data_IF_344572027381
#
_entry.id   IF_344572027381
#
_cell.length_a   1.000
_cell.length_b   1.000
_cell.length_c   1.000
_cell.angle_alpha   90.00
_cell.angle_beta   90.00
_cell.angle_gamma   90.00
#
_symmetry.space_group_name_H-M   'P 1'
#
loop_
_entity.id
_entity.type
_entity.pdbx_description
1 polymer ?
#
# COMPACT_ATOMS: atom_id res chain seq x y z
N UNK A 1 66.79 -32.44 22.49
CA UNK A 1 65.70 -33.52 22.68
C UNK A 1 64.31 -33.79 23.11
N UNK A 2 63.87 -34.81 22.67
CA UNK A 2 62.25 -34.57 22.71
C UNK A 2 61.65 -34.26 23.57
N UNK A 3 60.73 -33.43 24.15
CA UNK A 3 59.50 -33.76 24.94
C UNK A 3 58.10 -33.76 24.50
N UNK A 4 57.69 -35.24 24.37
CA UNK A 4 56.20 -35.53 23.77
C UNK A 4 55.68 -34.90 25.20
N UNK A 5 54.51 -34.10 24.12
CA UNK A 5 53.18 -33.59 24.91
C UNK A 5 52.11 -34.72 24.60
N UNK A 6 51.41 -35.15 25.34
CA UNK A 6 49.95 -35.93 24.88
C UNK A 6 49.45 -34.72 24.72
N UNK A 7 48.41 -34.99 23.97
CA UNK A 7 46.98 -34.68 23.43
C UNK A 7 46.00 -35.45 23.64
N UNK A 8 44.90 -35.22 24.60
CA UNK A 8 43.70 -35.85 24.89
C UNK A 8 43.06 -35.66 23.74
N UNK A 9 42.57 -36.91 23.04
CA UNK A 9 41.04 -36.94 22.32
C UNK A 9 39.97 -36.09 22.67
N UNK A 10 39.30 -35.27 22.70
CA UNK A 10 37.70 -35.01 23.08
C UNK A 10 37.25 -35.13 21.68
N UNK A 11 36.31 -36.45 21.96
CA UNK A 11 35.60 -36.20 20.99
C UNK A 11 33.87 -35.58 20.82
N UNK A 12 33.88 -34.19 20.09
CA UNK A 12 32.97 -33.36 20.50
C UNK A 12 31.81 -33.86 19.52
N UNK A 13 30.69 -34.95 20.09
CA UNK A 13 29.55 -34.83 19.17
C UNK A 13 28.65 -33.97 19.44
N UNK A 14 29.00 -33.13 17.69
CA UNK A 14 27.91 -32.45 17.54
C UNK A 14 26.64 -33.26 16.98
N UNK A 15 25.82 -32.61 18.21
CA UNK A 15 24.15 -33.18 18.03
C UNK A 15 23.69 -32.32 16.41
N UNK A 16 23.73 -32.74 15.73
CA UNK A 16 22.93 -31.74 14.51
C UNK A 16 21.67 -31.83 14.49
N UNK A 17 21.50 -30.39 15.51
CA UNK A 17 19.75 -30.51 16.02
C UNK A 17 19.19 -29.88 14.64
N UNK A 18 18.45 -30.66 14.24
CA UNK A 18 17.39 -30.70 12.68
C UNK A 18 16.85 -29.27 13.08
N UNK A 19 17.20 -28.17 12.87
CA UNK A 19 16.66 -26.85 12.68
C UNK A 19 15.45 -26.79 12.03
N UNK A 20 14.00 -27.64 12.40
CA UNK A 20 12.88 -27.12 11.77
C UNK A 20 12.66 -26.04 11.37
N UNK A 21 12.86 -25.36 10.14
CA UNK A 21 12.44 -24.34 10.04
C UNK A 21 10.99 -24.27 9.65
N UNK A 22 10.73 -23.18 11.09
CA UNK A 22 9.06 -23.33 11.25
C UNK A 22 8.87 -22.14 9.72
N UNK A 23 8.87 -22.14 9.01
CA UNK A 23 8.07 -21.37 7.77
C UNK A 23 6.60 -21.32 8.52
N UNK A 24 6.79 -20.26 9.27
CA UNK A 24 5.11 -19.26 9.15
C UNK A 24 4.51 -18.75 7.64
N UNK A 25 3.83 -19.80 6.99
CA UNK A 25 2.98 -19.50 6.15
C UNK A 25 1.59 -19.64 7.03
N UNK A 26 1.68 -18.24 7.16
CA UNK A 26 0.17 -17.44 7.66
C UNK A 26 -0.55 -17.86 6.52
N UNK A 27 -1.38 -19.20 5.89
CA UNK A 27 -2.29 -18.51 5.19
C UNK A 27 -3.43 -18.28 5.94
N UNK A 28 -3.53 -17.57 5.55
CA UNK A 28 -5.23 -16.94 6.71
C UNK A 28 -6.49 -17.55 6.04
N UNK A 29 -7.19 -18.58 6.82
CA UNK A 29 -8.15 -19.11 6.04
C UNK A 29 -8.90 -18.07 5.80
N UNK A 30 -9.74 -17.52 4.66
CA UNK A 30 -10.25 -16.96 3.99
C UNK A 30 -11.54 -17.35 5.02
N UNK A 31 -12.46 -16.38 5.78
CA UNK A 31 -13.71 -16.67 6.75
C UNK A 31 -14.89 -17.31 5.85
N UNK A 32 -15.47 -18.44 6.45
CA UNK A 32 -16.81 -18.72 5.82
C UNK A 32 -17.61 -17.87 5.29
N UNK A 33 -18.60 -17.71 4.02
CA UNK A 33 -19.54 -17.31 3.94
C UNK A 33 -20.49 -17.35 4.88
N UNK A 34 -20.25 -18.26 5.61
CA UNK A 34 -21.76 -18.02 7.02
C UNK A 34 -21.05 -17.53 8.45
N UNK A 35 -19.49 -16.69 8.33
CA UNK A 35 -18.96 -16.14 9.54
C UNK A 35 -19.25 -14.46 8.82
N UNK A 36 -19.85 -14.26 7.82
CA UNK A 36 -19.39 -12.95 7.17
C UNK A 36 -21.08 -12.72 6.10
N UNK A 37 -22.24 -12.97 6.24
CA UNK A 37 -22.85 -13.14 5.24
C UNK A 37 -23.02 -12.08 4.79
N UNK A 38 -22.78 -10.88 4.73
CA UNK A 38 -23.09 -9.34 4.29
C UNK A 38 -21.76 -9.47 3.17
N UNK A 39 -20.88 -9.80 3.24
CA UNK A 39 -19.56 -9.77 2.47
C UNK A 39 -20.08 -9.88 1.02
N UNK A 40 -19.71 -9.48 -0.11
CA UNK A 40 -20.17 -9.28 -1.12
C UNK A 40 -19.06 -10.27 -1.83
N UNK A 41 -19.96 -11.73 -2.84
CA UNK A 41 -18.98 -12.48 -3.31
C UNK A 41 -18.57 -11.96 -4.65
N UNK A 42 -18.71 -10.89 -5.21
CA UNK A 42 -18.08 -10.63 -6.07
C UNK A 42 -18.03 -8.99 -6.92
N UNK A 43 -18.78 -8.21 -5.54
CA UNK A 43 -17.94 -6.71 -5.80
C UNK A 43 -16.64 -6.25 -5.09
N UNK A 44 -16.07 -4.92 -5.51
CA UNK A 44 -14.91 -4.85 -4.96
C UNK A 44 -15.13 -4.74 -3.36
N UNK A 45 -14.24 -4.94 -2.50
CA UNK A 45 -14.47 -4.17 -1.39
C UNK A 45 -13.25 -4.33 -0.47
N UNK A 46 -12.86 -3.95 0.14
CA UNK A 46 -11.38 -3.97 1.05
C UNK A 46 -11.14 -5.48 2.20
N UNK A 47 -10.31 -6.12 2.30
CA UNK A 47 -10.39 -7.24 3.25
C UNK A 47 -10.75 -6.76 4.36
N UNK A 48 -11.23 -5.78 5.11
CA UNK A 48 -11.56 -5.64 6.14
C UNK A 48 -11.54 -3.63 6.37
N UNK A 49 -12.56 -2.98 7.34
CA UNK A 49 -12.36 -1.94 7.59
C UNK A 49 -13.43 -0.81 6.65
N UNK A 50 -12.78 0.43 6.65
CA UNK A 50 -14.07 1.77 5.97
C UNK A 50 -13.65 1.78 4.48
N UNK A 51 -13.93 1.59 3.54
CA UNK A 51 -13.97 2.60 2.37
C UNK A 51 -14.79 2.98 1.93
N UNK A 52 -14.88 4.46 1.33
CA UNK A 52 -15.44 5.29 0.37
C UNK A 52 -14.99 5.48 -1.28
N UNK A 53 -14.65 6.51 -1.32
CA UNK A 53 -14.72 7.17 -2.91
C UNK A 53 -13.70 6.20 -3.66
N UNK A 54 -13.79 6.17 -4.39
CA UNK A 54 -13.21 5.32 -5.88
C UNK A 54 -12.43 6.29 -6.24
N UNK A 55 -10.89 6.35 -6.32
CA UNK A 55 -9.86 7.12 -6.66
C UNK A 55 -9.00 6.78 -7.71
N UNK A 56 -8.75 8.04 -8.58
CA UNK A 56 -7.49 7.25 -9.52
C UNK A 56 -7.47 6.07 -10.31
N UNK A 57 -8.94 5.47 -10.82
CA UNK A 57 -9.16 4.61 -11.34
C UNK A 57 -8.42 4.96 -12.82
N UNK A 58 -7.60 3.63 -13.36
CA UNK A 58 -6.82 3.60 -14.53
C UNK A 58 -6.46 2.57 -15.20
N UNK A 59 -6.11 2.38 -16.40
CA UNK A 59 -5.35 1.32 -17.06
C UNK A 59 -4.22 1.68 -17.50
N UNK A 60 -2.95 0.95 -17.06
CA UNK A 60 -1.60 1.23 -17.41
C UNK A 60 -0.59 -0.38 -17.67
N UNK A 61 0.10 -0.44 -18.62
CA UNK A 61 0.78 -1.20 -19.14
C UNK A 61 0.12 -2.71 -18.89
N UNK A 62 -1.69 -2.64 -19.48
CA UNK A 62 -1.83 -4.18 -19.45
C UNK A 62 -2.75 -4.37 -17.72
N UNK A 63 -2.66 -3.65 -16.51
CA UNK A 63 -3.39 -3.38 -15.80
C UNK A 63 -4.30 -3.06 -15.42
N UNK A 64 -5.33 -2.67 -14.74
CA UNK A 64 -6.40 -1.61 -14.22
C UNK A 64 -6.41 -1.94 -12.94
N UNK A 65 -5.75 -1.02 -12.39
CA UNK A 65 -5.64 -0.04 -10.86
C UNK A 65 -6.63 0.95 -10.68
N UNK A 66 -7.03 0.27 -8.99
CA UNK A 66 -7.99 1.12 -8.39
C UNK A 66 -7.24 1.21 -7.30
N UNK A 67 -7.50 2.93 -6.82
CA UNK A 67 -7.13 3.36 -5.57
C UNK A 67 -8.81 3.64 -4.79
N UNK A 68 -8.59 3.84 -3.88
CA UNK A 68 -9.89 3.82 -3.02
C UNK A 68 -9.62 4.57 -1.78
N UNK A 69 -10.18 5.67 -1.42
CA UNK A 69 -10.30 6.09 0.58
C UNK A 69 -10.53 5.03 1.41
N UNK A 70 -9.45 4.84 2.03
CA UNK A 70 -9.46 3.35 3.07
C UNK A 70 -8.87 4.42 4.68
N UNK A 71 -9.95 3.25 5.96
CA UNK A 71 -9.00 3.85 7.43
C UNK A 71 -8.45 2.32 7.48
N UNK A 72 -7.25 2.60 7.44
CA UNK A 72 -6.39 1.00 7.72
C UNK A 72 -6.97 0.72 9.33
N UNK A 73 -7.78 1.30 10.06
CA UNK A 73 -7.35 1.61 11.66
C UNK A 73 -8.76 1.00 12.24
N UNK A 74 -10.12 1.37 11.42
CA UNK A 74 -11.39 0.90 11.80
C UNK A 74 -12.35 0.51 10.73
N UNK A 75 -13.57 0.45 11.07
CA UNK A 75 -14.43 0.48 9.98
C UNK A 75 -15.44 1.77 9.89
N UNK A 76 -15.11 2.83 10.24
CA UNK A 76 -15.55 4.22 10.57
C UNK A 76 -14.73 4.96 9.57
N UNK A 77 -15.34 6.18 9.12
CA UNK A 77 -14.78 7.75 8.53
C UNK A 77 -13.51 7.81 9.79
N UNK A 78 -12.62 8.28 9.08
CA UNK A 78 -11.40 8.65 10.16
C UNK A 78 -11.08 10.06 9.72
N UNK A 79 -10.80 10.99 10.68
CA UNK A 79 -10.08 12.35 10.21
C UNK A 79 -8.86 11.82 9.35
N UNK A 80 -7.78 10.45 9.64
CA UNK A 80 -7.13 10.60 8.59
C UNK A 80 -7.39 9.18 7.50
N UNK A 81 -7.69 9.33 6.13
CA UNK A 81 -7.63 9.23 5.04
C UNK A 81 -6.76 8.55 4.45
N UNK A 82 -6.52 7.61 3.69
CA UNK A 82 -5.38 6.85 2.71
C UNK A 82 -5.90 6.24 1.38
N UNK A 83 -5.14 6.44 1.10
CA UNK A 83 -5.36 5.67 -0.82
C UNK A 83 -4.88 4.48 -0.72
N UNK A 84 -5.89 3.25 0.02
CA UNK A 84 -5.26 2.13 -0.20
C UNK A 84 -5.24 1.63 -2.07
N UNK A 85 -4.95 0.12 -2.31
CA UNK A 85 -4.69 0.36 -3.65
C UNK A 85 -5.00 -1.12 -4.27
N UNK A 86 -5.69 -1.71 -5.13
CA UNK A 86 -5.50 -2.85 -5.78
C UNK A 86 -5.46 -2.86 -7.33
N UNK A 87 -5.09 -3.69 -8.18
CA UNK A 87 -4.90 -4.37 -9.37
C UNK A 87 -5.42 -5.27 -10.00
N UNK A 88 -5.75 -5.44 -11.21
CA UNK A 88 -6.39 -6.46 -11.91
C UNK A 88 -6.77 -6.75 -13.01
N UNK A 89 -6.60 -7.84 -14.03
CA UNK A 89 -6.30 -8.27 -15.03
C UNK A 89 -7.68 -7.99 -15.84
N UNK A 90 -9.09 -7.97 -15.14
CA UNK A 90 -10.49 -8.31 -15.89
C UNK A 90 -11.03 -7.54 -15.33
N UNK A 91 -11.01 -6.42 -14.36
CA UNK A 91 -11.86 -6.06 -13.77
C UNK A 91 -12.67 -6.42 -12.05
N UNK A 92 -12.76 -8.00 -12.26
CA UNK A 92 -13.45 -8.90 -11.78
C UNK A 92 -12.47 -9.38 -10.49
N UNK A 93 -11.46 -9.93 -10.63
CA UNK A 93 -10.04 -10.48 -10.23
C UNK A 93 -9.52 -9.66 -9.69
N UNK A 94 -9.28 -9.18 -8.09
CA UNK A 94 -8.55 -7.78 -7.78
C UNK A 94 -7.04 -8.58 -6.39
N UNK A 95 -6.22 -7.97 -6.62
CA UNK A 95 -5.23 -8.16 -5.96
C UNK A 95 -5.09 -7.00 -5.28
N UNK A 96 -4.91 -7.32 -3.69
CA UNK A 96 -4.90 -5.72 -2.93
C UNK A 96 -3.24 -5.77 -2.81
N UNK A 97 -2.75 -4.36 -2.44
CA UNK A 97 -1.38 -4.00 -2.65
C UNK A 97 -1.15 -3.23 -0.81
N UNK A 98 0.25 -2.62 -0.80
CA UNK A 98 0.15 -1.74 0.22
C UNK A 98 -0.59 -0.36 -0.16
N UNK A 99 -0.27 0.42 0.47
CA UNK A 99 -1.15 2.09 0.55
C UNK A 99 -0.31 2.71 0.22
N UNK A 100 -0.83 3.68 -1.39
CA UNK A 100 -0.17 3.62 -2.46
C UNK A 100 0.26 5.31 -1.79
N UNK A 101 -0.67 5.75 -0.99
CA UNK A 101 -0.85 7.17 -1.02
C UNK A 101 -1.15 7.34 1.27
N UNK A 102 -0.14 7.64 1.44
CA UNK A 102 -0.56 7.85 3.11
C UNK A 102 -0.26 9.78 3.66
N UNK A 103 -0.80 9.89 4.32
CA UNK A 103 -0.75 11.31 4.86
C UNK A 103 1.00 11.41 5.96
N UNK A 104 2.02 12.28 5.02
CA UNK A 104 3.15 11.79 5.12
C UNK A 104 4.08 13.77 5.30
N UNK A 105 3.09 14.40 4.19
CA UNK A 105 4.07 15.53 4.44
C UNK A 105 3.18 16.78 4.10
N UNK A 106 3.46 17.80 4.63
CA UNK A 106 2.84 19.16 6.10
C UNK A 106 1.42 19.18 4.83
N UNK A 107 1.74 19.20 3.46
CA UNK A 107 -0.02 19.38 2.34
C UNK A 107 -0.66 18.34 2.60
N UNK A 108 -0.50 17.28 3.19
CA UNK A 108 -1.51 16.25 3.50
C UNK A 108 -1.18 15.79 4.83
N UNK A 109 -0.73 16.07 5.62
CA UNK A 109 -0.28 15.32 7.00
C UNK A 109 -1.74 14.74 7.53
N UNK A 110 -2.90 16.02 7.25
CA UNK A 110 -4.06 15.32 8.17
C UNK A 110 -4.71 14.29 7.39
N UNK A 111 -4.86 14.27 6.09
CA UNK A 111 -5.93 13.24 5.66
C UNK A 111 -5.57 12.99 3.55
N UNK A 112 -5.23 12.28 2.97
CA UNK A 112 -5.32 12.06 1.85
C UNK A 112 -6.87 11.59 1.06
N UNK A 113 -7.23 12.65 0.41
CA UNK A 113 -8.86 12.49 -0.26
C UNK A 113 -8.81 12.01 -1.48
N UNK A 114 -9.85 12.01 -2.04
CA UNK A 114 -10.19 12.00 -3.52
C UNK A 114 -8.98 12.47 -4.50
N UNK A 115 -9.52 12.06 -5.73
CA UNK A 115 -8.18 12.23 -6.49
C UNK A 115 -8.52 11.40 -8.00
N UNK A 116 -7.93 12.12 -9.07
CA UNK A 116 -7.75 11.18 -10.32
C UNK A 116 -6.86 11.32 -10.88
N UNK A 117 -6.64 10.36 -11.84
CA UNK A 117 -5.46 9.45 -12.63
C UNK A 117 -5.29 9.93 -13.53
N UNK A 118 -4.28 10.46 -13.69
CA UNK A 118 -4.16 10.78 -16.04
C UNK A 118 -2.42 10.34 -16.34
N UNK A 119 -2.72 9.85 -17.57
CA UNK A 119 -1.28 9.32 -18.40
C UNK A 119 -1.41 10.49 -19.09
N UNK A 120 -0.38 11.11 -18.74
CA UNK A 120 0.35 12.11 -19.67
C UNK A 120 1.23 11.59 -21.11
N UNK A 121 1.90 12.14 -21.69
CA UNK A 121 2.61 11.95 -22.78
C UNK A 121 3.88 11.19 -22.07
N UNK A 122 4.34 10.75 -23.14
CA UNK A 122 5.64 9.59 -22.53
C UNK A 122 5.27 8.32 -21.65
N UNK A 123 3.90 8.58 -21.42
CA UNK A 123 3.15 6.71 -20.82
C UNK A 123 3.83 7.22 -19.49
N UNK A 124 3.61 8.17 -18.75
CA UNK A 124 3.51 8.87 -17.35
C UNK A 124 2.06 8.63 -16.81
N UNK A 125 2.07 7.79 -16.05
CA UNK A 125 0.66 8.13 -14.82
C UNK A 125 0.77 9.68 -13.75
N UNK A 126 0.35 10.32 -13.53
CA UNK A 126 0.69 11.55 -12.65
C UNK A 126 -0.89 11.18 -12.08
N UNK A 127 -1.27 11.33 -10.49
CA UNK A 127 -2.33 11.45 -9.49
C UNK A 127 -2.21 12.91 -9.43
N UNK A 128 -3.62 13.55 -9.07
CA UNK A 128 -4.04 14.87 -8.54
C UNK A 128 -4.73 14.45 -7.61
N UNK A 129 -4.58 14.87 -6.82
CA UNK A 129 -5.29 14.18 -5.37
C UNK A 129 -5.54 15.75 -4.61
N UNK A 130 -6.48 15.54 -3.49
CA UNK A 130 -7.01 16.63 -2.40
C UNK A 130 -6.12 16.24 -0.95
N UNK A 131 -5.07 16.93 -0.64
CA UNK A 131 -4.44 16.81 0.63
C UNK A 131 -5.68 17.50 1.62
N UNK A 132 -5.45 17.51 2.95
CA UNK A 132 -5.54 17.84 4.22
C UNK A 132 -4.20 18.71 4.85
N UNK A 133 -4.25 19.61 4.75
CA UNK A 133 -2.66 20.38 4.82
C UNK A 133 -2.75 20.45 6.61
N UNK A 134 -1.47 20.94 7.52
CA UNK A 134 -1.30 21.01 8.74
C UNK A 134 -2.68 22.37 8.97
N UNK A 135 -2.96 23.35 8.53
CA UNK A 135 -3.96 24.35 9.09
C UNK A 135 -5.66 24.00 8.43
N UNK A 136 -6.04 22.48 8.24
CA UNK A 136 -7.48 21.87 7.94
C UNK A 136 -7.67 22.41 6.58
N UNK A 137 -6.53 22.99 5.78
CA UNK A 137 -7.00 23.33 4.21
C UNK A 137 -7.11 22.41 3.24
N UNK A 138 -8.21 22.16 2.43
CA UNK A 138 -7.88 21.38 1.13
C UNK A 138 -7.01 22.15 -0.02
N UNK A 139 -5.69 20.94 -0.38
CA UNK A 139 -5.09 21.62 -1.09
C UNK A 139 -4.63 20.83 -2.34
N UNK A 140 -4.28 20.71 -3.16
CA UNK A 140 -4.10 20.03 -4.44
C UNK A 140 -2.55 19.39 -4.69
N UNK A 141 -2.68 18.08 -4.52
CA UNK A 141 -1.05 17.66 -4.39
C UNK A 141 -1.03 16.63 -5.83
N UNK A 142 0.21 16.61 -6.38
CA UNK A 142 0.52 15.97 -7.51
C UNK A 142 1.60 14.75 -6.38
N UNK A 143 1.40 13.46 -7.66
CA UNK A 143 2.08 12.09 -6.78
C UNK A 143 2.20 11.40 -8.70
N UNK A 144 3.44 10.99 -8.46
CA UNK A 144 4.05 10.23 -9.36
C UNK A 144 4.49 8.62 -9.36
N UNK A 145 4.45 7.52 -10.15
CA UNK A 145 4.94 5.94 -9.41
C UNK A 145 6.00 6.57 -9.35
N UNK A 146 7.22 6.03 -8.32
CA UNK A 146 8.45 5.67 -8.09
C UNK A 146 9.45 4.87 -9.07
N UNK A 147 8.60 3.97 -9.67
CA UNK A 147 9.13 3.20 -10.96
C UNK A 147 8.03 2.46 -11.75
N UNK A 148 8.19 3.24 -12.93
CA UNK A 148 7.37 2.95 -14.06
C UNK A 148 7.15 1.58 -14.42
N UNK A 149 8.65 0.89 -14.20
CA UNK A 149 8.97 -0.59 -14.25
C UNK A 149 8.42 -1.36 -13.92
N UNK A 150 7.82 -1.74 -12.49
CA UNK A 150 6.97 -1.96 -11.40
C UNK A 150 5.85 -2.07 -12.20
N UNK A 151 4.86 -3.48 -12.56
CA UNK A 151 3.52 -3.30 -13.30
C UNK A 151 2.48 -2.99 -12.48
N UNK A 152 2.85 -2.92 -11.21
CA UNK A 152 1.60 -2.81 -9.99
C UNK A 152 1.67 -0.86 -9.59
N UNK A 153 2.52 -0.70 -10.05
CA UNK A 153 3.21 0.67 -9.61
C UNK A 153 2.47 0.91 -8.17
N UNK A 154 3.31 -0.16 -7.02
CA UNK A 154 3.41 0.09 -5.68
C UNK A 154 3.37 1.37 -5.07
N UNK A 155 4.56 1.74 -5.38
CA UNK A 155 5.06 2.71 -4.78
C UNK A 155 5.08 4.16 -5.38
N UNK A 156 4.61 5.20 -4.88
CA UNK A 156 4.68 6.75 -5.32
C UNK A 156 5.25 7.63 -4.81
N UNK A 157 5.45 8.50 -5.31
CA UNK A 157 6.45 9.66 -4.84
C UNK A 157 5.83 11.07 -4.86
N UNK A 158 5.71 11.68 -3.73
CA UNK A 158 4.87 13.26 -3.94
C UNK A 158 5.89 14.22 -4.61
N UNK A 159 5.29 15.09 -5.39
CA UNK A 159 5.96 16.15 -5.71
C UNK A 159 6.78 16.90 -4.66
N UNK A 160 7.77 17.65 -4.79
CA UNK A 160 8.39 18.36 -3.73
C UNK A 160 7.64 19.66 -3.87
N UNK A 161 7.19 20.38 -4.60
CA UNK A 161 6.71 21.63 -5.05
C UNK A 161 5.20 21.22 -4.45
N UNK A 162 4.55 20.47 -3.74
CA UNK A 162 2.95 20.56 -3.65
C UNK A 162 2.56 21.54 -2.29
N UNK A 163 1.77 22.00 -2.00
CA UNK A 163 0.84 22.19 -3.05
C UNK A 163 0.73 22.53 -4.27
N UNK A 164 0.28 22.23 -5.62
CA UNK A 164 0.35 22.44 -6.86
C UNK A 164 -0.59 23.66 -7.57
N UNK A 165 -1.55 23.46 -6.46
CA UNK A 165 -2.78 24.91 -6.95
C UNK A 165 -3.03 25.82 -5.62
N UNK A 166 -2.88 26.71 -5.89
CA UNK A 166 -2.94 27.84 -4.84
C UNK A 166 -4.39 28.02 -4.21
N UNK A 167 -4.46 28.17 -3.33
CA UNK A 167 -5.78 28.76 -2.75
C UNK A 167 -6.31 29.98 -3.63
N UNK A 168 -8.15 29.99 -3.52
CA UNK A 168 -8.56 31.14 -4.03
C UNK A 168 -8.04 31.99 -3.05
N UNK A 169 -8.29 33.76 -3.50
CA UNK A 169 -7.91 34.64 -2.24
C UNK A 169 -9.53 34.96 -1.48
N UNK A 170 -8.93 34.78 -0.03
CA UNK A 170 -9.99 34.93 1.01
C UNK A 170 -10.34 33.63 1.55
N UNK A 171 -9.53 32.54 1.19
CA UNK A 171 -9.75 31.35 1.49
C UNK A 171 -8.96 30.85 3.08
#
# INVERSE_FOLDING_TARGET
MRRTAIFFSIFLVLDLGHVQSNSITSESKLPSATEQPHRTAFHFQPPQNWMNDPNGPMYYNGVYHLFYQHNPFGPLFSNQIYWAHSVSQDLINWIPLDLAIAPTEPFDINSCWSGSATILPGNIPAILYTGIDSENRQVQNLAVPKNLSDPYLNEWVKYTGNPVINLPDGI
#
